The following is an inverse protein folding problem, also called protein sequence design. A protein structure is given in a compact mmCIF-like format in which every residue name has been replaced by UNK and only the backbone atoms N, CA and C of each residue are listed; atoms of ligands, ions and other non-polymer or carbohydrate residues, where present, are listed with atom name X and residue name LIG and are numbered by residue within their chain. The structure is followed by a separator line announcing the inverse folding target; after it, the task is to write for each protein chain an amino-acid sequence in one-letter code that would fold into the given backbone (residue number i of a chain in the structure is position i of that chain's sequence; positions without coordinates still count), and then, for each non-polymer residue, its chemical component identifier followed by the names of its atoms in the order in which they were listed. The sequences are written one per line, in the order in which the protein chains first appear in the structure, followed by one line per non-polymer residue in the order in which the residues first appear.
data_IF_097055521916
#
_entry.id   IF_097055521916
#
_cell.length_a   1.000
_cell.length_b   1.000
_cell.length_c   1.000
_cell.angle_alpha   90.00
_cell.angle_beta   90.00
_cell.angle_gamma   90.00
#
_symmetry.space_group_name_H-M   'P 1'
#
loop_
_entity.id
_entity.type
_entity.pdbx_description
1 polymer ?
#
# COMPACT_ATOMS: atom_id res chain seq x y z
N UNK A 1 -13.27 68.28 41.16
CA UNK A 1 -13.69 67.25 39.67
C UNK A 1 -13.00 68.39 38.29
N UNK A 2 -12.23 67.31 38.04
CA UNK A 2 -11.08 67.90 37.02
C UNK A 2 -10.85 66.72 35.68
N UNK A 3 -11.84 67.25 34.66
CA UNK A 3 -12.54 66.39 33.59
C UNK A 3 -10.94 66.00 32.65
N UNK A 4 -10.04 64.79 32.28
CA UNK A 4 -9.53 64.16 31.61
C UNK A 4 -10.01 64.11 30.26
N UNK A 5 -9.93 64.44 29.12
CA UNK A 5 -9.71 64.30 27.99
C UNK A 5 -8.59 63.32 27.54
N UNK A 6 -9.13 61.98 27.17
CA UNK A 6 -8.09 61.25 26.43
C UNK A 6 -8.01 61.09 24.99
N UNK A 7 -6.90 61.53 24.25
CA UNK A 7 -7.08 61.15 22.81
C UNK A 7 -6.78 60.16 22.41
N UNK A 8 -7.51 58.96 21.78
CA UNK A 8 -6.80 57.78 21.54
C UNK A 8 -6.11 58.27 19.76
N UNK A 9 -5.25 57.61 20.39
CA UNK A 9 -4.17 57.42 18.49
C UNK A 9 -4.43 56.05 18.03
N UNK A 10 -4.84 56.10 16.96
CA UNK A 10 -5.26 55.09 16.14
C UNK A 10 -3.67 54.66 15.41
N UNK A 11 -3.31 53.56 16.21
CA UNK A 11 -2.04 52.72 15.91
C UNK A 11 -2.61 51.68 14.35
N UNK A 12 -2.51 52.61 13.05
CA UNK A 12 -2.76 51.85 12.36
C UNK A 12 -1.20 50.55 11.59
N UNK A 13 -2.06 49.26 12.08
CA UNK A 13 -1.22 47.99 12.30
C UNK A 13 -0.78 48.15 10.50
N UNK A 14 0.04 47.84 9.92
CA UNK A 14 0.00 48.11 8.65
C UNK A 14 0.80 46.20 8.69
N UNK A 15 0.11 45.52 8.00
CA UNK A 15 0.35 44.25 7.65
C UNK A 15 1.41 44.09 6.48
N UNK A 16 2.58 43.86 7.07
CA UNK A 16 3.68 44.08 6.53
C UNK A 16 3.74 42.64 5.51
N UNK A 17 2.91 42.65 4.00
CA UNK A 17 3.33 41.92 3.48
C UNK A 17 4.55 41.36 2.65
N UNK A 18 4.99 39.82 3.30
CA UNK A 18 6.02 39.32 3.26
C UNK A 18 6.83 39.40 1.77
N UNK A 19 7.24 40.35 0.93
CA UNK A 19 7.61 40.42 -0.20
C UNK A 19 8.28 39.65 -0.51
N UNK A 20 7.99 38.36 -1.05
CA UNK A 20 8.86 37.52 -1.41
C UNK A 20 10.03 37.80 -2.49
N UNK A 21 11.14 37.20 -3.37
CA UNK A 21 11.75 38.13 -4.38
C UNK A 21 12.19 36.61 -5.01
N UNK A 22 11.79 36.83 -6.36
CA UNK A 22 12.05 35.66 -7.09
C UNK A 22 13.78 35.65 -7.46
N UNK A 23 13.94 34.65 -7.34
CA UNK A 23 15.55 34.42 -6.84
C UNK A 23 16.01 33.38 -8.39
N UNK A 24 17.13 34.00 -8.58
CA UNK A 24 18.07 33.43 -9.62
C UNK A 24 18.76 32.14 -8.87
N UNK A 25 18.57 30.85 -9.57
CA UNK A 25 19.35 29.80 -8.96
C UNK A 25 20.64 30.17 -9.20
N UNK A 26 21.62 29.80 -8.35
CA UNK A 26 23.19 29.44 -8.16
C UNK A 26 23.65 28.65 -8.74
N UNK A 27 25.46 28.84 -9.06
CA UNK A 27 25.87 27.76 -9.16
C UNK A 27 25.86 26.67 -9.68
N UNK A 28 25.36 26.20 -8.47
CA UNK A 28 25.00 24.56 -8.14
C UNK A 28 23.15 24.23 -8.22
N UNK A 29 22.53 25.25 -8.56
CA UNK A 29 21.05 24.98 -8.64
C UNK A 29 20.52 25.41 -7.44
N UNK A 30 20.91 25.87 -6.58
CA UNK A 30 20.23 26.47 -5.34
C UNK A 30 19.86 27.74 -5.24
N UNK A 31 18.43 27.69 -4.59
CA UNK A 31 17.49 28.85 -4.28
C UNK A 31 16.97 28.98 -3.09
N UNK A 32 17.26 30.24 -2.53
CA UNK A 32 16.72 30.75 -1.00
C UNK A 32 15.12 29.93 -0.99
N UNK A 33 15.33 28.99 0.27
CA UNK A 33 13.88 28.48 0.96
C UNK A 33 13.04 30.08 0.85
N UNK A 34 12.73 31.14 1.13
CA UNK A 34 12.41 31.84 1.13
C UNK A 34 11.61 32.67 -0.08
N UNK A 35 12.71 32.38 -1.60
CA UNK A 35 12.01 32.69 -2.78
C UNK A 35 10.67 32.67 -2.89
N UNK A 36 9.77 33.60 -3.90
CA UNK A 36 8.35 33.12 -4.32
C UNK A 36 8.85 31.98 -5.65
N UNK A 37 9.74 31.60 -5.90
CA UNK A 37 9.62 30.90 -6.71
C UNK A 37 10.75 29.25 -6.10
N UNK A 38 10.51 29.59 -5.26
CA UNK A 38 11.19 27.71 -4.37
C UNK A 38 10.73 26.83 -4.48
N UNK A 39 10.70 26.01 -4.61
CA UNK A 39 9.71 24.69 -5.11
C UNK A 39 10.15 23.76 -4.00
N UNK A 40 11.23 24.00 -2.86
CA UNK A 40 11.58 23.19 -1.64
C UNK A 40 11.08 23.60 -0.64
N UNK A 41 11.17 23.47 0.87
CA UNK A 41 10.89 24.29 1.86
C UNK A 41 11.96 23.61 2.38
N UNK A 42 13.63 23.37 2.19
CA UNK A 42 14.94 23.14 2.45
C UNK A 42 16.04 23.36 1.30
N UNK A 43 17.31 22.86 1.61
CA UNK A 43 18.17 22.84 0.43
C UNK A 43 18.56 21.34 0.74
N UNK A 44 17.99 20.64 -0.55
CA UNK A 44 18.21 19.34 -0.14
C UNK A 44 19.42 18.88 -0.57
N UNK A 45 20.18 17.80 -0.35
CA UNK A 45 21.04 17.57 -0.27
C UNK A 45 21.58 16.55 -1.57
N UNK A 46 22.12 17.06 -2.43
CA UNK A 46 22.90 16.39 -3.54
C UNK A 46 23.23 14.82 -2.60
N UNK A 47 24.47 14.91 -1.87
CA UNK A 47 25.44 14.10 -1.18
C UNK A 47 24.25 12.96 -0.81
N UNK A 48 23.39 13.14 0.04
CA UNK A 48 23.00 11.90 0.51
C UNK A 48 21.86 11.42 -0.17
N UNK A 49 20.86 12.54 -1.04
CA UNK A 49 19.98 11.78 -2.24
C UNK A 49 21.25 10.61 -3.36
N UNK A 50 22.29 10.98 -3.55
CA UNK A 50 23.37 10.18 -4.50
C UNK A 50 23.30 9.17 -3.41
N UNK A 51 23.98 8.99 -1.86
CA UNK A 51 23.80 7.75 -1.74
C UNK A 51 22.80 6.93 -1.38
N UNK A 52 21.43 7.40 -1.06
CA UNK A 52 20.50 6.68 -1.58
C UNK A 52 19.92 5.76 -2.73
N UNK A 53 20.50 6.49 -3.89
CA UNK A 53 20.35 6.06 -5.22
C UNK A 53 21.48 5.03 -5.39
N UNK A 54 22.37 5.20 -4.93
CA UNK A 54 23.50 4.36 -5.06
C UNK A 54 23.01 2.86 -4.49
N UNK A 55 22.47 2.93 -2.92
CA UNK A 55 21.96 2.01 -1.75
C UNK A 55 20.54 1.16 -2.73
N UNK A 56 19.77 1.64 -3.27
CA UNK A 56 19.13 1.69 -4.05
C UNK A 56 19.33 0.82 -5.23
N UNK A 57 19.81 1.21 -5.90
CA UNK A 57 20.69 0.72 -7.29
C UNK A 57 21.14 -0.13 -7.28
N UNK A 58 21.98 -0.64 -6.26
CA UNK A 58 22.71 -1.72 -5.52
C UNK A 58 22.07 -2.92 -4.88
N UNK A 59 20.71 -2.60 -4.26
CA UNK A 59 19.79 -3.48 -4.13
C UNK A 59 19.11 -4.26 -5.35
N UNK A 60 18.72 -3.36 -5.58
CA UNK A 60 18.07 -3.61 -6.83
C UNK A 60 19.00 -4.52 -8.27
N UNK A 61 20.13 -4.32 -8.38
CA UNK A 61 21.11 -5.44 -8.99
C UNK A 61 21.16 -6.65 -8.64
N UNK A 62 21.08 -6.91 -6.78
CA UNK A 62 21.17 -7.70 -6.43
C UNK A 62 20.04 -8.68 -6.77
N UNK A 63 18.64 -7.68 -6.41
CA UNK A 63 17.09 -8.50 -6.69
C UNK A 63 17.28 -8.86 -8.24
N UNK A 64 17.80 -8.20 -9.30
CA UNK A 64 17.68 -8.52 -10.68
C UNK A 64 18.37 -10.14 -10.94
N UNK A 65 19.69 -10.02 -10.26
CA UNK A 65 20.24 -10.89 -10.31
C UNK A 65 19.85 -12.62 -9.69
N UNK A 66 18.88 -12.29 -8.37
CA UNK A 66 18.27 -13.36 -7.50
C UNK A 66 17.24 -13.39 -8.57
N UNK A 67 17.13 -12.62 -9.29
CA UNK A 67 15.38 -13.28 -10.38
C UNK A 67 15.92 -14.09 -11.57
N UNK A 68 17.22 -13.39 -11.74
CA UNK A 68 17.36 -14.56 -13.20
C UNK A 68 17.87 -16.12 -12.94
N UNK A 69 18.22 -16.37 -11.23
CA UNK A 69 19.08 -17.32 -11.05
C UNK A 69 18.02 -17.99 -10.24
N UNK A 70 16.93 -17.55 -9.48
CA UNK A 70 15.64 -18.35 -8.75
C UNK A 70 14.90 -18.10 -10.15
N UNK A 71 14.20 -17.67 -10.63
CA UNK A 71 13.46 -17.89 -11.87
C UNK A 71 11.82 -17.48 -11.41
N UNK A 72 11.66 -16.79 -10.17
CA UNK A 72 10.55 -16.55 -9.60
C UNK A 72 9.52 -15.43 -10.02
N UNK A 73 8.41 -15.88 -10.52
CA UNK A 73 8.29 -14.57 -11.26
C UNK A 73 8.07 -13.70 -10.51
N UNK A 74 6.85 -13.93 -9.46
CA UNK A 74 6.57 -13.14 -8.78
C UNK A 74 7.77 -11.71 -8.07
N UNK A 75 8.77 -12.43 -7.95
CA UNK A 75 9.72 -11.42 -7.59
C UNK A 75 10.46 -10.09 -8.51
N UNK A 76 10.07 -9.65 -9.40
CA UNK A 76 9.40 -9.29 -10.35
C UNK A 76 8.61 -7.65 -9.49
N UNK A 77 7.87 -8.16 -9.15
CA UNK A 77 6.92 -7.29 -8.07
C UNK A 77 8.23 -6.43 -6.85
N UNK A 78 8.92 -6.76 -6.52
CA UNK A 78 10.26 -6.73 -5.47
C UNK A 78 11.19 -5.74 -6.06
N UNK A 79 11.15 -6.39 -7.48
CA UNK A 79 12.23 -5.33 -8.53
C UNK A 79 11.64 -3.74 -9.53
N UNK A 80 10.49 -4.08 -9.01
CA UNK A 80 9.91 -2.60 -9.68
C UNK A 80 9.67 -1.50 -8.20
N UNK A 81 9.26 -2.34 -7.52
CA UNK A 81 9.40 -1.56 -6.23
C UNK A 81 11.14 -0.25 -5.90
N UNK A 82 12.19 -1.51 -6.05
CA UNK A 82 13.47 -1.21 -6.00
C UNK A 82 13.39 -0.14 -7.24
N UNK A 83 13.32 -0.56 -8.31
CA UNK A 83 14.00 0.28 -9.62
C UNK A 83 12.97 1.52 -9.62
N UNK A 84 11.80 1.65 -8.83
CA UNK A 84 11.25 3.27 -8.12
C UNK A 84 11.79 3.92 -7.19
N UNK A 85 12.26 3.36 -6.74
CA UNK A 85 13.18 4.12 -5.05
C UNK A 85 14.32 4.76 -6.36
N UNK A 86 14.89 3.84 -6.96
CA UNK A 86 16.15 3.99 -7.76
C UNK A 86 16.06 5.05 -8.04
N UNK A 87 14.94 5.18 -9.19
CA UNK A 87 14.69 6.08 -10.22
C UNK A 87 14.45 7.32 -9.13
N UNK A 88 13.51 7.14 -8.25
CA UNK A 88 13.07 8.58 -7.45
C UNK A 88 13.91 9.09 -6.72
N UNK A 89 15.35 8.91 -6.36
CA UNK A 89 16.47 8.94 -5.79
C UNK A 89 17.26 9.88 -6.88
N UNK A 90 17.09 9.24 -8.21
CA UNK A 90 17.79 9.53 -8.76
C UNK A 90 17.25 11.08 -9.44
N UNK A 91 16.03 11.12 -9.14
CA UNK A 91 15.36 12.17 -9.50
C UNK A 91 15.38 13.38 -8.46
N UNK A 92 15.37 13.15 -7.53
CA UNK A 92 15.67 13.93 -5.62
C UNK A 92 17.49 14.66 -6.23
N UNK A 93 18.50 13.20 -6.71
CA UNK A 93 19.97 13.93 -6.35
C UNK A 93 19.49 14.71 -7.94
N UNK A 94 19.12 14.64 -9.15
CA UNK A 94 18.99 15.78 -10.08
C UNK A 94 18.66 17.15 -9.70
N UNK A 95 17.06 17.11 -8.89
CA UNK A 95 16.59 17.95 -8.53
C UNK A 95 17.14 18.86 -7.44
N UNK A 96 17.95 18.16 -6.34
CA UNK A 96 19.32 19.00 -5.62
C UNK A 96 19.75 20.20 -6.55
N UNK A 97 20.53 19.31 -7.33
CA UNK A 97 21.18 20.83 -8.08
C UNK A 97 20.41 21.59 -9.58
N UNK A 98 18.51 21.31 -9.50
CA UNK A 98 18.13 22.35 -10.45
C UNK A 98 16.99 22.22 -9.51
N UNK A 99 16.87 23.29 -8.60
CA UNK A 99 15.61 23.12 -8.05
C UNK A 99 14.23 23.79 -8.09
N UNK A 100 14.59 24.83 -9.17
CA UNK A 100 13.45 25.51 -9.78
C UNK A 100 12.35 24.29 -10.69
N UNK A 101 13.43 23.13 -11.30
CA UNK A 101 13.02 21.98 -12.16
C UNK A 101 11.76 21.47 -11.62
N UNK A 102 10.82 21.51 -11.76
CA UNK A 102 9.17 20.44 -11.28
C UNK A 102 9.20 19.38 -11.88
N UNK A 103 10.05 18.71 -12.91
CA UNK A 103 9.90 17.63 -13.75
C UNK A 103 10.70 16.73 -12.28
N UNK A 104 11.94 16.94 -11.73
CA UNK A 104 12.46 16.48 -10.93
C UNK A 104 11.33 16.50 -10.00
N UNK A 105 11.06 17.65 -9.25
CA UNK A 105 10.53 17.29 -8.18
C UNK A 105 9.04 16.28 -7.79
N UNK A 106 8.12 16.44 -8.93
CA UNK A 106 6.91 15.54 -9.53
C UNK A 106 7.76 14.09 -9.43
N UNK A 107 8.19 14.05 -10.55
CA UNK A 107 8.59 13.03 -10.64
C UNK A 107 9.21 12.00 -9.55
N UNK A 108 10.31 12.43 -8.83
CA UNK A 108 11.02 11.81 -8.18
C UNK A 108 10.06 11.66 -6.27
N UNK A 109 8.84 12.73 -6.09
CA UNK A 109 8.18 12.62 -4.85
C UNK A 109 7.28 11.22 -5.67
N UNK A 110 6.66 11.25 -6.48
CA UNK A 110 5.79 10.10 -7.62
C UNK A 110 6.50 9.23 -6.94
N UNK A 111 7.38 8.93 -7.79
CA UNK A 111 8.26 7.52 -7.51
C UNK A 111 8.46 7.11 -6.52
N UNK A 112 9.08 8.17 -5.20
CA UNK A 112 9.26 7.78 -3.93
C UNK A 112 8.16 7.39 -3.06
N UNK A 113 6.68 8.15 -3.51
CA UNK A 113 5.64 7.60 -2.81
C UNK A 113 4.82 6.03 -2.99
N UNK A 114 5.06 5.62 -4.38
CA UNK A 114 4.31 4.64 -4.81
C UNK A 114 5.46 3.27 -4.77
N UNK A 115 6.78 3.89 -4.54
CA UNK A 115 7.73 2.32 -4.51
C UNK A 115 7.49 1.43 -3.48
N UNK A 116 6.71 1.84 -2.19
CA UNK A 116 6.77 0.61 -1.06
C UNK A 116 5.14 0.07 -1.57
N UNK A 117 4.15 0.35 -2.06
CA UNK A 117 3.15 -0.10 -2.41
C UNK A 117 3.45 -1.56 -3.33
N UNK A 118 4.46 -1.20 -4.12
CA UNK A 118 4.73 -2.60 -4.86
C UNK A 118 5.51 -3.71 -4.18
N UNK A 119 6.27 -3.06 -3.05
CA UNK A 119 7.32 -3.77 -1.89
C UNK A 119 5.99 -4.78 -1.19
N UNK A 120 4.84 -3.75 -0.62
CA UNK A 120 3.61 -4.29 0.30
C UNK A 120 3.03 -5.31 -0.64
N UNK A 121 2.88 -5.15 -1.94
CA UNK A 121 2.11 -6.30 -2.58
C UNK A 121 2.96 -7.55 -2.74
N UNK A 122 4.28 -7.49 -2.94
CA UNK A 122 5.38 -8.44 -2.83
C UNK A 122 5.15 -9.24 -1.74
N UNK A 123 4.69 -8.90 -0.85
CA UNK A 123 4.89 -9.27 1.04
C UNK A 123 3.83 -9.92 1.20
N UNK A 124 2.27 -9.20 0.81
CA UNK A 124 1.15 -10.15 0.34
C UNK A 124 1.79 -11.43 -0.58
N UNK A 125 2.07 -11.22 -1.48
CA UNK A 125 2.12 -12.44 -2.70
C UNK A 125 3.41 -13.39 -1.80
N UNK A 126 4.34 -13.43 -1.21
CA UNK A 126 4.82 -14.10 -0.44
C UNK A 126 4.43 -14.64 0.81
N UNK A 127 3.49 -14.12 1.45
CA UNK A 127 3.05 -14.64 2.85
C UNK A 127 1.78 -15.70 2.02
N UNK A 128 1.27 -15.51 1.06
CA UNK A 128 0.07 -16.43 0.27
C UNK A 128 0.59 -16.97 -0.27
N UNK A 129 2.21 -17.11 -0.76
CA UNK A 129 2.51 -18.09 -1.41
C UNK A 129 2.86 -19.41 -0.28
N UNK A 130 3.47 -18.89 0.81
CA UNK A 130 4.24 -19.96 2.18
C UNK A 130 2.48 -20.46 2.52
N UNK A 131 1.51 -19.57 3.15
CA UNK A 131 0.19 -20.02 3.16
C UNK A 131 -0.18 -21.47 2.17
N UNK A 132 -0.15 -21.42 1.12
CA UNK A 132 -0.24 -22.65 -0.50
C UNK A 132 0.26 -23.54 -0.15
N UNK A 133 1.35 -23.32 0.35
CA UNK A 133 2.55 -24.47 0.25
C UNK A 133 2.89 -24.95 1.36
N UNK A 134 2.13 -24.50 2.57
CA UNK A 134 2.21 -25.47 3.86
C UNK A 134 0.90 -25.55 4.48
N UNK A 135 0.08 -25.21 4.52
CA UNK A 135 -1.39 -25.39 4.76
C UNK A 135 -1.91 -26.72 4.40
N UNK A 136 -2.06 -27.63 4.79
CA UNK A 136 -2.94 -28.95 4.07
C UNK A 136 -4.30 -28.36 3.22
N UNK A 137 -5.17 -27.56 3.74
CA UNK A 137 -6.48 -27.12 3.27
C UNK A 137 -5.89 -25.29 1.90
N UNK A 138 -4.61 -25.12 1.81
CA UNK A 138 -4.38 -24.13 1.32
C UNK A 138 -5.38 -22.84 1.58
N UNK A 139 -5.94 -22.68 2.87
CA UNK A 139 -6.71 -21.97 3.24
C UNK A 139 -5.99 -21.08 4.88
N UNK A 140 -6.33 -19.90 5.00
CA UNK A 140 -5.99 -19.54 6.09
C UNK A 140 -7.17 -19.03 6.55
N UNK A 141 -7.82 -18.34 8.31
CA UNK A 141 -8.65 -18.17 8.82
C UNK A 141 -9.79 -18.06 7.74
N UNK A 142 -10.40 -19.36 6.76
CA UNK A 142 -11.46 -19.71 6.27
C UNK A 142 -11.44 -18.97 4.44
N UNK A 143 -9.77 -17.80 4.10
CA UNK A 143 -9.69 -17.60 2.88
C UNK A 143 -8.63 -18.44 2.41
N UNK A 144 -8.84 -18.52 0.77
CA UNK A 144 -7.74 -19.02 0.02
C UNK A 144 -6.62 -18.19 -0.10
N UNK A 145 -5.36 -18.82 0.34
CA UNK A 145 -4.16 -17.91 -0.10
C UNK A 145 -4.22 -17.19 -1.46
N UNK A 146 -4.47 -17.35 -2.64
CA UNK A 146 -4.93 -16.35 -3.77
C UNK A 146 -5.41 -15.27 -3.56
N UNK A 147 -6.73 -15.76 -2.80
CA UNK A 147 -7.94 -14.34 -2.90
C UNK A 147 -7.52 -13.81 -1.87
N UNK A 148 -6.62 -14.00 -0.62
CA UNK A 148 -5.65 -13.43 0.37
C UNK A 148 -5.17 -12.23 -0.15
N UNK A 149 -3.74 -12.47 -0.87
CA UNK A 149 -3.42 -11.49 -2.33
C UNK A 149 -4.04 -10.87 -2.66
N UNK A 150 -4.99 -10.83 -3.52
CA UNK A 150 -5.87 -10.20 -4.60
C UNK A 150 -6.21 -8.96 -3.32
N UNK A 151 -7.22 -9.56 -2.05
CA UNK A 151 -8.00 -8.51 -1.45
C UNK A 151 -7.02 -7.31 -1.07
N UNK A 152 -5.28 -7.52 -0.58
CA UNK A 152 -4.90 -6.76 0.10
C UNK A 152 -4.59 -5.65 -0.74
N UNK A 153 -3.90 -6.18 -2.24
CA UNK A 153 -3.43 -5.28 -3.05
C UNK A 153 -4.72 -4.81 -4.04
N UNK A 154 -5.89 -4.66 -4.24
CA UNK A 154 -6.72 -4.10 -4.51
C UNK A 154 -7.07 -3.01 -3.67
N UNK A 155 -7.13 -3.29 -2.11
CA UNK A 155 -7.40 -2.52 -0.42
C UNK A 155 -6.05 -1.22 -0.59
N UNK A 156 -5.06 -1.88 -0.94
CA UNK A 156 -3.82 -1.24 -1.29
C UNK A 156 -4.29 0.13 -2.89
N UNK A 157 -3.92 -0.39 -3.52
CA UNK A 157 -5.01 0.65 -5.01
C UNK A 157 -5.47 1.29 -4.48
N UNK A 158 -7.20 1.10 -4.05
CA UNK A 158 -8.15 1.81 -3.70
C UNK A 158 -7.37 2.85 -2.63
N UNK A 159 -6.54 2.87 -1.85
CA UNK A 159 -6.09 3.57 -0.82
C UNK A 159 -5.05 4.87 -1.21
N UNK A 160 -4.49 4.33 -1.72
CA UNK A 160 -3.80 5.09 -2.76
C UNK A 160 -4.41 6.38 -3.79
N UNK A 161 -5.41 5.04 -4.22
CA UNK A 161 -5.85 6.46 -5.32
C UNK A 161 -7.34 7.12 -4.15
N UNK A 162 -6.91 7.34 -3.04
CA UNK A 162 -7.50 7.97 -2.37
C UNK A 162 -6.84 9.46 -2.26
N UNK A 163 -5.10 8.46 -1.30
CA UNK A 163 -4.12 9.27 -1.30
C UNK A 163 -3.80 10.43 -2.30
N UNK A 164 -3.96 9.71 -3.55
CA UNK A 164 -3.38 10.54 -5.13
C UNK A 164 -4.53 11.93 -4.75
N UNK A 165 -6.28 11.84 -4.81
CA UNK A 165 -7.04 12.25 -4.95
C UNK A 165 -6.61 13.62 -3.64
N UNK A 166 -6.35 13.43 -2.64
CA UNK A 166 -6.42 14.04 -1.70
C UNK A 166 -4.97 14.99 -2.03
N UNK A 167 -4.07 13.97 -2.25
CA UNK A 167 -3.20 15.28 -2.41
C UNK A 167 -3.08 16.27 -3.72
N UNK A 168 -3.73 15.71 -4.87
CA UNK A 168 -3.99 16.18 -5.69
C UNK A 168 -4.93 17.87 -5.50
N UNK A 169 -5.58 17.44 -4.15
CA UNK A 169 -6.55 19.02 -3.72
C UNK A 169 -5.01 19.58 -2.84
N UNK A 170 -4.12 19.07 -2.27
CA UNK A 170 -3.28 20.00 -1.80
C UNK A 170 -2.26 20.98 -2.34
N UNK A 171 -2.31 20.60 -3.90
CA UNK A 171 -1.98 21.67 -5.04
C UNK A 171 -2.53 22.67 -5.23
N UNK A 172 -3.74 23.25 -4.71
CA UNK A 172 -4.68 24.03 -4.91
C UNK A 172 -4.76 25.21 -4.55
N UNK A 173 -3.90 26.24 -4.64
CA UNK A 173 -3.42 27.61 -4.02
C UNK A 173 -4.73 28.68 -3.98
N UNK A 174 -5.51 28.25 -4.31
CA UNK A 174 -6.98 29.26 -4.35
C UNK A 174 -8.41 29.05 -3.09
N UNK A 175 -8.04 27.66 -2.49
CA UNK A 175 -9.29 27.52 -1.75
C UNK A 175 -8.71 26.88 -0.77
N UNK A 176 -8.67 27.56 0.50
CA UNK A 176 -7.68 27.04 1.63
C UNK A 176 -9.43 25.91 2.26
N UNK A 177 -10.34 25.21 1.55
CA UNK A 177 -11.38 24.42 2.17
C UNK A 177 -10.87 23.39 1.74
N UNK A 178 -10.58 23.20 0.17
CA UNK A 178 -9.87 22.39 -0.96
C UNK A 178 -8.65 21.92 -0.03
N UNK A 179 -7.78 22.62 0.08
CA UNK A 179 -6.49 22.16 0.77
C UNK A 179 -7.35 21.22 2.19
N UNK A 180 -7.61 21.83 2.65
CA UNK A 180 -8.16 21.11 4.15
C UNK A 180 -8.92 19.72 3.82
N UNK A 181 -9.64 19.83 2.62
CA UNK A 181 -10.54 18.29 2.64
C UNK A 181 -9.48 17.59 2.14
N UNK A 182 -8.20 18.00 1.20
CA UNK A 182 -7.09 17.67 0.46
C UNK A 182 -6.52 16.56 1.73
N UNK A 183 -6.28 17.28 2.91
CA UNK A 183 -5.41 16.54 3.70
C UNK A 183 -6.40 15.76 4.45
N UNK A 184 -7.45 15.81 4.84
CA UNK A 184 -8.00 14.85 5.81
C UNK A 184 -8.15 14.01 5.24
N UNK A 185 -8.32 14.09 3.42
CA UNK A 185 -8.64 12.60 2.33
C UNK A 185 -7.31 11.73 2.46
N UNK A 186 -5.91 12.39 2.14
CA UNK A 186 -4.72 11.99 2.17
C UNK A 186 -4.79 11.20 3.62
N UNK A 187 -4.74 11.58 4.61
CA UNK A 187 -4.45 11.18 6.19
C UNK A 187 -5.64 10.20 6.25
N UNK A 188 -6.98 10.18 5.66
CA UNK A 188 -8.06 9.40 5.91
C UNK A 188 -7.10 7.82 4.98
N UNK A 189 -7.00 8.12 3.96
CA UNK A 189 -6.07 7.04 2.84
C UNK A 189 -5.16 6.22 3.51
N UNK A 190 -4.08 7.20 4.11
CA UNK A 190 -2.93 6.58 5.22
C UNK A 190 -3.21 5.79 6.11
N UNK A 191 -4.44 7.00 6.87
CA UNK A 191 -4.58 5.65 8.28
C UNK A 191 -5.15 4.21 7.82
N UNK A 192 -6.41 4.44 7.12
CA UNK A 192 -6.78 3.18 6.54
C UNK A 192 -5.70 1.91 5.84
N UNK A 193 -4.89 2.89 5.18
CA UNK A 193 -3.87 1.70 4.57
C UNK A 193 -3.17 1.07 5.96
N UNK A 194 -2.29 2.00 7.25
CA UNK A 194 -1.74 1.72 8.36
C UNK A 194 -2.99 0.21 8.84
N UNK A 195 -3.95 0.03 8.99
CA UNK A 195 -4.89 -0.37 9.78
C UNK A 195 -4.86 -2.13 8.96
N UNK A 196 -5.25 -1.42 7.17
CA UNK A 196 -4.94 -3.03 6.55
C UNK A 196 -3.82 -3.48 6.52
N UNK A 197 -2.42 -2.80 6.68
CA UNK A 197 -0.90 -3.39 6.94
C UNK A 197 -0.82 -4.18 8.31
N UNK A 198 -1.49 -3.26 9.62
CA UNK A 198 -1.70 -4.10 11.18
C UNK A 198 -2.73 -5.41 10.79
N UNK A 199 -3.51 -5.46 10.03
CA UNK A 199 -4.44 -6.53 10.12
C UNK A 199 -3.38 -7.79 9.72
N UNK A 200 -2.91 -7.21 8.44
CA UNK A 200 -2.04 -8.57 7.41
C UNK A 200 -0.67 -9.00 8.50
N UNK A 201 -0.45 -8.23 9.81
CA UNK A 201 0.73 -8.62 10.45
C UNK A 201 0.36 -9.51 11.37
N UNK A 202 -0.82 -9.23 11.90
CA UNK A 202 -2.07 -9.96 12.56
C UNK A 202 -2.23 -11.87 12.11
N UNK A 203 -2.47 -11.68 10.63
CA UNK A 203 -2.59 -12.20 9.72
C UNK A 203 -1.39 -13.24 9.42
N UNK A 204 -0.56 -12.42 9.32
CA UNK A 204 0.89 -13.28 8.62
C UNK A 204 0.97 -13.96 10.37
N UNK A 205 1.35 -13.05 11.79
CA UNK A 205 1.70 -13.85 13.22
C UNK A 205 0.86 -14.94 13.20
N UNK A 206 -0.17 -14.90 13.16
CA UNK A 206 -1.29 -16.18 13.40
C UNK A 206 -0.74 -17.36 12.42
N UNK A 207 -0.63 -17.03 10.66
CA UNK A 207 -0.20 -17.95 10.68
C UNK A 207 1.59 -18.59 10.90
N UNK A 208 2.03 -18.08 11.26
CA UNK A 208 3.51 -17.99 12.11
C UNK A 208 3.32 -19.10 13.26
N UNK A 209 2.47 -18.63 14.27
CA UNK A 209 1.70 -19.57 14.93
C UNK A 209 0.98 -20.69 14.95
N UNK A 210 0.20 -20.63 14.03
CA UNK A 210 -0.44 -22.13 13.81
C UNK A 210 0.77 -23.23 12.79
N UNK A 211 1.78 -22.60 12.04
CA UNK A 211 2.35 -23.09 11.29
C UNK A 211 3.21 -23.79 12.89
N UNK A 212 4.13 -23.16 13.41
CA UNK A 212 4.78 -23.86 14.49
C UNK A 212 4.05 -24.72 15.06
N UNK A 213 2.75 -24.94 15.59
CA UNK A 213 1.65 -26.31 15.78
C UNK A 213 2.07 -27.31 14.91
N UNK A 214 1.69 -26.91 13.54
CA UNK A 214 1.76 -27.86 12.92
C UNK A 214 3.12 -28.59 12.66
N UNK A 215 3.86 -27.90 12.75
CA UNK A 215 5.44 -28.39 12.27
C UNK A 215 6.65 -28.59 13.44
N UNK A 216 6.25 -28.13 14.12
CA UNK A 216 7.26 -27.37 15.52
C UNK A 216 8.45 -27.12 15.33
N UNK A 217 9.51 -28.18 15.25
CA UNK A 217 10.80 -27.70 15.05
C UNK A 217 11.34 -27.74 13.73
N UNK A 218 10.46 -28.86 13.11
CA UNK A 218 10.43 -28.93 11.15
C UNK A 218 10.67 -27.25 10.49
N UNK A 219 9.94 -26.75 10.84
CA UNK A 219 9.88 -25.52 10.17
C UNK A 219 11.06 -25.19 9.34
N UNK A 220 12.34 -25.26 9.82
CA UNK A 220 13.60 -24.55 9.01
C UNK A 220 13.55 -23.50 8.35
N UNK A 221 13.96 -23.84 6.64
CA UNK A 221 13.89 -22.09 6.30
C UNK A 221 12.98 -21.06 6.68
N UNK A 222 11.70 -22.25 6.69
CA UNK A 222 10.02 -21.62 6.44
C UNK A 222 10.19 -20.11 7.53
N UNK A 223 10.55 -20.64 8.34
CA UNK A 223 10.81 -19.88 9.83
C UNK A 223 11.50 -18.47 9.62
N UNK A 224 12.14 -18.14 9.21
CA UNK A 224 13.39 -17.47 8.81
C UNK A 224 12.18 -16.54 7.91
N UNK A 225 11.86 -17.17 6.78
CA UNK A 225 11.16 -16.41 5.93
C UNK A 225 10.18 -16.11 6.29
N UNK A 226 8.93 -16.28 7.22
CA UNK A 226 8.29 -15.81 7.67
C UNK A 226 8.15 -14.61 8.34
N UNK A 227 9.45 -14.60 9.34
CA UNK A 227 10.04 -13.41 10.33
C UNK A 227 10.71 -12.62 9.76
N UNK A 228 11.41 -12.53 8.38
CA UNK A 228 11.31 -11.58 7.01
C UNK A 228 10.50 -10.65 6.74
N UNK A 229 9.51 -11.70 6.71
CA UNK A 229 7.95 -10.49 6.04
C UNK A 229 7.43 -9.77 7.22
N UNK A 230 7.22 -10.21 8.90
CA UNK A 230 7.43 -9.49 9.47
C UNK A 230 8.04 -8.57 9.98
N UNK A 231 9.01 -8.65 9.44
CA UNK A 231 10.08 -7.82 9.82
C UNK A 231 10.22 -6.03 8.60
N UNK A 232 9.87 -6.41 7.22
CA UNK A 232 9.52 -6.02 6.79
C UNK A 232 8.18 -5.21 6.50
N UNK A 233 6.96 -5.79 6.92
CA UNK A 233 5.56 -5.22 7.37
C UNK A 233 6.47 -3.92 8.35
N UNK A 234 6.98 -4.53 9.66
CA UNK A 234 7.12 -3.21 10.53
C UNK A 234 7.75 -2.10 10.07
N UNK A 235 8.62 -2.32 9.31
CA UNK A 235 9.76 -1.46 8.75
C UNK A 235 8.49 0.06 7.73
N UNK A 236 7.76 -0.95 6.94
CA UNK A 236 6.58 -0.33 6.13
C UNK A 236 5.84 0.53 7.28
N UNK A 237 5.44 -0.04 8.36
CA UNK A 237 4.27 0.71 9.23
C UNK A 237 5.04 1.54 9.81
N UNK A 238 6.62 1.58 10.05
CA UNK A 238 7.50 2.62 10.64
C UNK A 238 6.87 4.06 9.71
N UNK A 239 7.08 4.04 8.34
CA UNK A 239 7.38 4.66 7.05
C UNK A 239 5.97 5.18 6.73
N UNK A 240 4.95 4.24 7.24
CA UNK A 240 3.37 4.67 7.31
C UNK A 240 3.09 6.03 8.40
N UNK A 241 3.26 5.61 9.48
CA UNK A 241 3.27 6.18 10.90
C UNK A 241 4.26 7.60 10.73
N UNK A 242 5.23 7.82 9.79
CA UNK A 242 6.18 8.94 9.56
C UNK A 242 5.10 9.81 8.91
N UNK A 243 4.67 9.11 7.73
CA UNK A 243 3.42 9.48 6.88
C UNK A 243 2.44 10.26 7.37
N UNK A 244 1.78 9.58 8.36
CA UNK A 244 0.69 10.03 9.14
C UNK A 244 1.39 11.39 9.89
N UNK A 245 2.18 11.17 10.39
CA UNK A 245 2.99 12.48 11.33
C UNK A 245 3.27 13.36 10.06
N UNK A 246 3.71 13.30 9.51
CA UNK A 246 4.12 14.33 8.24
C UNK A 246 2.88 15.45 7.69
N UNK A 247 1.80 14.56 7.21
CA UNK A 247 1.32 15.60 6.63
C UNK A 247 -0.06 15.52 7.88
N UNK A 248 -0.14 15.30 9.29
CA UNK A 248 -0.51 15.33 10.39
C UNK A 248 -1.32 16.78 11.11
N UNK A 249 -0.46 17.82 11.59
CA UNK A 249 -0.34 18.93 11.60
C UNK A 249 -0.47 19.50 10.68
N UNK A 250 -1.23 19.51 8.86
CA UNK A 250 -1.55 19.99 8.10
C UNK A 250 -0.23 20.68 7.43
N UNK A 251 0.15 21.18 6.30
CA UNK A 251 1.53 21.81 5.55
C UNK A 251 0.86 23.37 6.30
N UNK A 252 1.61 23.56 7.61
CA UNK A 252 1.73 24.48 8.15
C UNK A 252 3.57 24.92 8.15
N UNK A 253 4.08 26.40 8.27
CA UNK A 253 5.63 26.44 7.96
C UNK A 253 6.30 26.41 9.11
N UNK A 254 5.37 25.67 10.17
CA UNK A 254 6.38 25.53 11.78
C UNK A 254 6.53 23.26 11.54
N UNK A 255 6.00 22.99 10.57
CA UNK A 255 6.35 21.23 10.65
C UNK A 255 7.66 20.62 10.51
N UNK A 256 8.50 21.02 11.40
CA UNK A 256 10.29 20.71 11.41
C UNK A 256 10.32 19.51 10.70
N UNK A 257 8.81 18.43 10.58
CA UNK A 257 9.37 17.70 9.71
C UNK A 257 9.12 17.54 8.17
N UNK A 258 9.18 18.72 7.79
CA UNK A 258 8.94 19.32 5.90
C UNK A 258 10.21 20.25 6.12
N UNK A 259 10.94 20.53 6.77
CA UNK A 259 11.63 21.59 7.10
C UNK A 259 13.17 20.89 6.99
N UNK A 260 13.38 19.81 7.57
CA UNK A 260 14.66 18.47 7.55
C UNK A 260 14.55 17.58 6.85
N UNK A 261 15.30 17.73 5.75
CA UNK A 261 15.88 16.41 4.97
C UNK A 261 15.73 15.28 5.61
N UNK A 262 16.93 15.10 6.66
CA UNK A 262 16.98 13.74 7.22
C UNK A 262 15.96 12.77 7.98
N UNK A 263 14.63 13.70 8.10
CA UNK A 263 13.54 13.12 8.48
C UNK A 263 13.02 12.21 7.14
N UNK A 264 12.72 12.63 6.11
CA UNK A 264 12.24 12.03 5.06
C UNK A 264 13.34 10.47 4.79
N UNK A 265 14.38 10.80 5.10
CA UNK A 265 15.80 10.03 4.98
C UNK A 265 15.75 8.81 5.61
N UNK A 266 15.57 8.91 6.92
CA UNK A 266 15.75 8.49 8.06
C UNK A 266 14.59 7.41 8.00
N UNK A 267 13.57 8.15 8.37
CA UNK A 267 12.27 7.33 8.79
C UNK A 267 11.13 6.81 7.81
N UNK A 268 11.62 7.38 6.41
CA UNK A 268 10.92 6.81 5.37
C UNK A 268 11.72 6.02 4.00
N UNK A 269 12.95 6.69 3.49
CA UNK A 269 14.00 5.82 3.02
C UNK A 269 14.30 4.62 3.55
N UNK A 270 14.93 5.27 4.44
CA UNK A 270 15.80 3.81 5.45
C UNK A 270 15.15 2.78 5.76
N UNK A 271 13.82 2.75 6.20
CA UNK A 271 13.49 1.61 6.71
C UNK A 271 12.81 0.94 5.06
N UNK A 272 12.35 1.27 4.58
CA UNK A 272 12.71 0.54 2.85
C UNK A 272 13.78 0.10 2.06
N UNK A 273 14.69 0.72 2.67
CA UNK A 273 16.16 0.37 2.15
C UNK A 273 16.51 -0.76 2.42
N UNK A 274 16.17 -1.00 4.26
CA UNK A 274 16.31 -2.24 5.26
C UNK A 274 15.66 -3.14 4.57
N UNK A 275 14.28 -2.90 4.21
CA UNK A 275 13.15 -3.92 3.88
C UNK A 275 13.73 -4.70 2.88
N UNK A 276 13.80 -3.80 1.40
CA UNK A 276 14.63 -4.58 0.43
C UNK A 276 16.18 -5.49 0.71
N UNK A 277 16.70 -4.93 1.44
CA UNK A 277 17.99 -5.12 1.75
C UNK A 277 17.38 -7.04 2.42
N UNK A 278 16.75 -6.66 3.72
CA UNK A 278 16.23 -7.70 4.23
C UNK A 278 15.23 -9.08 2.89
N UNK A 279 14.96 -8.56 2.16
CA UNK A 279 14.44 -9.88 1.21
C UNK A 279 15.50 -10.20 -0.23
N UNK A 280 16.45 -9.08 0.10
CA UNK A 280 17.51 -10.28 -0.69
C UNK A 280 18.30 -10.78 -0.12
N UNK A 281 18.26 -10.99 1.27
CA UNK A 281 18.93 -11.55 2.03
C UNK A 281 18.50 -13.00 2.21
N UNK A 282 17.19 -13.20 2.69
CA UNK A 282 15.91 -13.83 2.79
C UNK A 282 14.99 -13.89 1.27
N UNK A 283 15.90 -14.14 0.39
CA UNK A 283 14.67 -14.27 -0.96
C UNK A 283 14.13 -15.44 -1.25
N UNK A 284 12.45 -15.62 -1.42
CA UNK A 284 12.06 -16.44 -1.56
C UNK A 284 12.19 -17.89 -2.17
N UNK A 285 12.75 -17.30 -3.23
CA UNK A 285 13.46 -18.47 -3.87
C UNK A 285 14.91 -19.50 -3.18
N UNK A 286 15.12 -19.21 -1.94
CA UNK A 286 15.51 -20.30 -1.45
C UNK A 286 14.69 -21.09 -0.78
N UNK A 287 13.07 -20.83 -0.58
CA UNK A 287 12.37 -21.76 0.74
C UNK A 287 11.56 -22.23 -0.45
N UNK A 288 10.81 -21.74 -1.39
CA UNK A 288 9.95 -22.15 -1.72
C UNK A 288 10.51 -22.43 -3.36
N UNK A 289 11.06 -23.90 -2.99
CA UNK A 289 11.29 -24.84 -4.21
C UNK A 289 10.58 -25.88 -4.29
N UNK A 290 9.98 -26.43 -4.95
CA UNK A 290 9.10 -27.67 -5.17
C UNK A 290 7.76 -27.83 -6.13
N UNK A 291 7.00 -28.55 -6.45
CA UNK A 291 5.55 -28.68 -7.45
C UNK A 291 4.70 -27.60 -7.01
N UNK A 292 4.69 -27.38 -6.34
CA UNK A 292 3.51 -26.66 -5.19
C UNK A 292 3.79 -25.12 -5.24
N UNK A 293 5.19 -24.78 -5.12
CA UNK A 293 6.03 -23.49 -5.17
C UNK A 293 5.31 -22.40 -5.98
N UNK A 294 4.24 -22.46 -6.85
CA UNK A 294 3.77 -21.24 -7.57
C UNK A 294 2.54 -21.77 -7.85
N UNK A 295 2.04 -20.78 -7.64
CA UNK A 295 0.25 -20.82 -7.70
C UNK A 295 0.08 -21.35 -8.86
N UNK A 296 -0.92 -22.38 -9.53
CA UNK A 296 -1.48 -23.12 -10.67
C UNK A 296 -1.50 -21.82 -11.51
N UNK A 297 -1.20 -22.40 -12.80
CA UNK A 297 -1.38 -21.10 -14.00
C UNK A 297 -2.54 -22.08 -14.66
N UNK A 298 -4.32 -21.69 -14.19
CA UNK A 298 -4.95 -22.08 -15.20
C UNK A 298 -4.79 -21.06 -16.29
N UNK A 299 -4.85 -22.14 -17.46
CA UNK A 299 -4.74 -21.31 -18.71
C UNK A 299 -5.91 -20.93 -18.84
N UNK A 300 -5.89 -19.75 -20.37
CA UNK A 300 -7.16 -19.11 -20.59
C UNK A 300 -8.47 -20.27 -20.88
N UNK A 301 -8.01 -21.13 -21.15
CA UNK A 301 -8.89 -22.61 -21.84
C UNK A 301 -9.06 -23.41 -20.42
N UNK A 302 -8.80 -23.25 -19.35
CA UNK A 302 -8.84 -23.82 -18.21
C UNK A 302 -9.85 -22.95 -17.28
N UNK A 303 -9.77 -21.90 -17.42
CA UNK A 303 -10.10 -20.60 -16.34
C UNK A 303 -11.46 -20.53 -17.08
N UNK A 304 -11.80 -21.19 -18.67
CA UNK A 304 -13.12 -20.54 -19.35
C UNK A 304 -13.80 -22.39 -19.23
N UNK A 305 -12.98 -23.03 -18.93
CA UNK A 305 -13.40 -24.32 -19.06
C UNK A 305 -14.15 -24.59 -17.46
N UNK A 306 -13.74 -23.90 -16.11
CA UNK A 306 -14.12 -23.99 -14.91
C UNK A 306 -15.41 -22.75 -14.93
N UNK A 307 -15.37 -21.79 -15.18
CA UNK A 307 -16.47 -21.05 -15.37
C UNK A 307 -17.27 -21.55 -16.55
N UNK A 308 -17.38 -21.95 -17.24
CA UNK A 308 -18.48 -23.04 -17.52
C UNK A 308 -18.99 -24.06 -16.78
N UNK A 309 -18.49 -25.05 -15.85
CA UNK A 309 -18.38 -25.92 -15.40
C UNK A 309 -19.15 -25.27 -14.55
N UNK A 310 -18.69 -24.42 -13.56
CA UNK A 310 -19.73 -23.65 -12.69
C UNK A 310 -21.20 -23.28 -12.28
N UNK A 311 -21.12 -22.51 -13.80
CA UNK A 311 -22.33 -21.96 -14.79
C UNK A 311 -23.57 -23.04 -15.03
N UNK A 312 -22.68 -24.24 -15.25
CA UNK A 312 -23.85 -25.58 -15.61
C UNK A 312 -24.07 -26.21 -14.25
N UNK A 313 -23.15 -26.09 -13.12
CA UNK A 313 -23.61 -26.69 -12.16
C UNK A 313 -24.88 -25.63 -11.37
N UNK A 314 -24.66 -24.04 -11.45
CA UNK A 314 -25.82 -23.20 -10.92
C UNK A 314 -27.25 -23.36 -11.22
N UNK A 315 -26.59 -23.89 -13.07
CA UNK A 315 -27.67 -24.19 -13.80
C UNK A 315 -28.52 -25.34 -13.57
N UNK A 316 -28.02 -26.71 -13.13
CA UNK A 316 -28.54 -27.92 -12.63
C UNK A 316 -29.00 -27.61 -11.26
N UNK A 317 -28.01 -26.72 -10.34
CA UNK A 317 -28.61 -26.64 -8.82
C UNK A 317 -30.14 -25.79 -8.17
N UNK A 318 -30.39 -24.85 -9.89
CA UNK A 318 -31.46 -24.54 -9.69
C UNK A 318 -32.83 -25.58 -10.58
N UNK A 319 -32.24 -25.64 -11.00
CA UNK A 319 -33.11 -26.90 -11.82
C UNK A 319 -33.71 -27.50 -10.62
N UNK A 320 -32.53 -28.84 -10.53
CA UNK A 320 -33.22 -29.23 -8.91
C UNK A 320 -33.74 -28.66 -8.05
N UNK A 321 -33.44 -27.33 -7.78
CA UNK A 321 -34.42 -26.74 -6.93
C UNK A 321 -35.81 -26.23 -7.18
N UNK A 322 -36.21 -26.30 -8.53
CA UNK A 322 -37.00 -25.81 -8.81
C UNK A 322 -38.09 -27.33 -9.04
N UNK A 323 -37.16 -28.68 -9.18
CA UNK A 323 -38.10 -29.80 -9.61
C UNK A 323 -38.49 -30.57 -8.24
N UNK A 324 -37.66 -29.70 -6.99
CA UNK A 324 -37.78 -30.17 -5.57
C UNK A 324 -39.52 -29.25 -5.27
N UNK A 325 -39.23 -27.94 -5.21
CA UNK A 325 -40.20 -27.16 -5.50
C UNK A 325 -41.52 -27.61 -6.01
N UNK A 326 -41.68 -28.20 -7.32
CA UNK A 326 -42.48 -29.00 -8.24
C UNK A 326 -43.40 -30.24 -7.57
N UNK A 327 -42.09 -31.01 -7.17
CA UNK A 327 -43.01 -32.27 -6.26
C UNK A 327 -43.35 -32.31 -5.17
N UNK A 328 -42.56 -31.22 -4.29
CA UNK A 328 -43.12 -30.84 -2.93
C UNK A 328 -44.95 -30.38 -3.39
N UNK A 329 -44.82 -29.34 -4.28
CA UNK A 329 -45.96 -28.42 -4.41
C UNK A 329 -47.54 -30.46 -4.97
N UNK A 330 -46.88 -30.95 -5.76
CA UNK A 330 -48.11 -32.12 -6.25
C UNK A 330 -48.10 -33.32 -5.02
N UNK A 331 -47.35 -33.40 -4.02
CA UNK A 331 -47.43 -34.01 -3.23
C UNK A 331 -48.32 -33.03 -2.50
N UNK A 332 -48.38 -32.00 -2.00
CA UNK A 332 -49.19 -31.22 -1.22
C UNK A 332 -50.88 -31.35 -1.77
N UNK A 333 -50.71 -31.17 -3.35
CA UNK A 333 -52.34 -31.16 -3.59
C UNK A 333 -52.80 -33.08 -4.17
N UNK A 334 -51.55 -33.84 -3.79
CA UNK A 334 -52.74 -35.10 -3.67
C UNK A 334 -52.83 -35.50 -2.07
N UNK A 335 -52.30 -34.52 -1.32
CA UNK A 335 -52.95 -35.14 0.05
C UNK A 335 -53.98 -34.33 0.56
N UNK A 336 -53.88 -33.25 -0.42
CA UNK A 336 -55.44 -32.33 -0.19
C UNK A 336 -56.73 -33.21 -0.82
N UNK A 337 -56.31 -33.81 -2.08
CA UNK A 337 -57.06 -34.68 -2.43
C UNK A 337 -57.49 -35.67 -2.20
N UNK A 338 -56.81 -36.59 -1.17
CA UNK A 338 -56.63 -37.39 -0.62
C UNK A 338 -57.43 -36.77 0.70
N UNK A 339 -57.47 -36.27 1.21
CA UNK A 339 -58.01 -36.04 3.09
C UNK A 339 -59.73 -35.11 2.11
N UNK A 340 -59.99 -34.34 0.55
CA UNK A 340 -61.30 -34.19 0.45
C UNK A 340 -61.85 -35.47 0.04
N UNK A 341 -61.43 -36.38 -0.63
CA UNK A 341 -61.99 -37.68 -1.06
C UNK A 341 -63.02 -38.56 0.29
N UNK A 342 -61.79 -38.68 1.64
CA UNK A 342 -61.98 -39.12 2.81
C UNK A 342 -62.74 -38.43 3.67
N UNK A 343 -63.03 -37.55 3.74
CA UNK A 343 -64.48 -36.26 4.14
C UNK A 343 -66.11 -36.55 3.38
N UNK A 344 -65.87 -36.37 2.30
CA UNK A 344 -67.20 -36.85 1.61
C UNK A 344 -67.66 -38.27 1.61
N UNK A 345 -66.91 -39.35 1.74
CA UNK A 345 -67.34 -40.67 2.41
C UNK A 345 -67.60 -40.95 3.52
N UNK A 346 -67.67 -40.05 4.73
CA UNK A 346 -68.19 -39.76 6.15
C UNK A 346 -69.34 -39.24 6.10
N UNK A 347 -69.74 -38.75 4.98
CA UNK A 347 -71.54 -38.13 4.97
C UNK A 347 -72.62 -39.30 4.36
#
# INVERSE_FOLDING_TARGET
MSTTTFTSTATTTSSATATCTTAVPGKYGRVPVDACNANYFFDPSFAANLAFCVLFGMTTMVHLIQAILFKKKFCWVAIMGATWETIGFAFKTLGSRNQQNMTYLIWGQLFFLLAPLWINAFVYMAVARMVYFRMPDRKLLGIKAIRMTLLFVWLDIILFLVQGAGGSMLSNNDDMNVIRIGQKLYMAGVGLQLAVIVIFIGITAFFYFKLRQLEGRSMGRMKWLILTMLAVLILIVIRIVYRLIEFGPGVNEHNQLLIHEEYPLGLDATPILIALVLLNIMHPGFVLRGPDSEFPKLSRKEKKALKQQKKMEKKQAKEAKKARKAGAQELKNLSYEGQSNSSNELV
#
